data_IF_539272143830
#
_entry.id   IF_539272143830
#
_cell.length_a   1.000
_cell.length_b   1.000
_cell.length_c   1.000
_cell.angle_alpha   90.00
_cell.angle_beta   90.00
_cell.angle_gamma   90.00
#
_symmetry.space_group_name_H-M   'P 1'
#
loop_
_entity.id
_entity.type
_entity.pdbx_description
1 polymer ?
#
# COMPACT_ATOMS: atom_id res chain seq x y z
N UNK A 1 60.65 3.27 -16.54
CA UNK A 1 59.38 3.66 -16.46
C UNK A 1 58.84 4.04 -15.30
N UNK A 2 59.39 5.05 -14.25
CA UNK A 2 58.43 5.08 -12.99
C UNK A 2 57.10 5.35 -12.35
N UNK A 3 56.32 4.29 -12.29
CA UNK A 3 54.68 4.24 -11.68
C UNK A 3 54.59 5.39 -10.53
N UNK A 4 53.80 6.21 -10.55
CA UNK A 4 53.71 7.05 -10.00
C UNK A 4 52.23 6.65 -9.13
N UNK A 5 52.49 6.35 -7.76
CA UNK A 5 51.53 5.95 -7.48
C UNK A 5 50.51 7.12 -6.71
N UNK A 6 48.87 7.36 -6.53
CA UNK A 6 48.60 8.62 -6.72
C UNK A 6 48.72 8.84 -4.84
N UNK A 7 48.96 10.08 -4.22
CA UNK A 7 49.55 10.66 -3.66
C UNK A 7 47.97 10.53 -2.10
N UNK A 8 48.46 9.95 -1.14
CA UNK A 8 47.79 9.54 0.41
C UNK A 8 46.51 10.91 0.11
N UNK A 9 46.96 11.90 -0.18
CA UNK A 9 46.04 12.78 -0.28
C UNK A 9 44.87 12.79 -1.37
N UNK A 10 44.80 12.60 -2.19
CA UNK A 10 43.99 11.63 -3.39
C UNK A 10 43.05 10.83 -3.15
N UNK A 11 43.27 9.71 -2.36
CA UNK A 11 42.58 8.52 -1.72
C UNK A 11 41.69 9.71 -0.71
N UNK A 12 42.27 10.54 0.24
CA UNK A 12 41.44 10.92 1.00
C UNK A 12 40.02 11.99 0.55
N UNK A 13 40.37 12.67 -0.18
CA UNK A 13 39.61 13.70 -0.96
C UNK A 13 38.41 12.81 -1.29
N UNK A 14 39.12 11.80 -2.28
CA UNK A 14 37.87 10.69 -2.64
C UNK A 14 36.84 9.67 -1.46
N UNK A 15 37.45 9.64 -0.59
CA UNK A 15 36.54 9.48 0.32
C UNK A 15 35.72 10.33 1.16
N UNK A 16 36.13 12.00 1.24
CA UNK A 16 35.47 13.08 1.81
C UNK A 16 34.28 13.30 0.96
N UNK A 17 34.43 13.05 -0.26
CA UNK A 17 33.27 12.98 -1.57
C UNK A 17 32.48 12.73 -1.61
N UNK A 18 32.85 11.46 -1.31
CA UNK A 18 32.13 10.08 -1.63
C UNK A 18 31.26 10.34 -0.09
N UNK A 19 31.36 10.40 1.19
CA UNK A 19 30.83 10.75 2.91
C UNK A 19 29.81 11.70 2.51
N UNK A 20 30.37 13.38 1.83
CA UNK A 20 29.45 14.14 1.43
C UNK A 20 28.66 14.66 0.13
N UNK A 21 28.22 13.03 -0.44
CA UNK A 21 27.36 12.78 -1.43
C UNK A 21 26.57 11.25 -0.63
N UNK A 22 26.52 11.25 0.60
CA UNK A 22 25.78 10.12 1.38
C UNK A 22 24.54 11.43 1.04
N UNK A 23 23.69 11.79 0.47
CA UNK A 23 22.39 12.37 -0.08
C UNK A 23 22.10 12.07 1.28
N UNK A 24 21.71 12.54 2.12
CA UNK A 24 20.78 12.40 3.13
C UNK A 24 19.69 12.65 2.26
N UNK A 25 18.71 11.74 2.25
CA UNK A 25 17.28 12.35 1.49
C UNK A 25 16.35 13.29 2.73
N UNK A 26 16.28 14.39 2.43
CA UNK A 26 15.94 15.34 2.75
C UNK A 26 14.20 15.28 2.46
N UNK A 27 13.05 14.35 3.36
CA UNK A 27 11.94 14.26 3.48
C UNK A 27 11.50 15.86 2.37
N UNK A 28 10.98 15.57 1.37
CA UNK A 28 10.69 15.93 0.16
C UNK A 28 9.38 16.94 1.25
N UNK A 29 8.49 16.07 1.73
CA UNK A 29 7.37 16.69 2.77
C UNK A 29 8.16 17.24 4.38
N UNK A 30 8.15 18.67 4.56
CA UNK A 30 8.78 19.53 5.83
C UNK A 30 7.23 19.49 6.42
N UNK A 31 7.54 18.20 7.72
CA UNK A 31 6.97 18.43 8.45
C UNK A 31 6.87 19.36 9.28
N UNK A 32 5.56 20.08 10.16
CA UNK A 32 5.27 21.51 10.78
C UNK A 32 6.29 21.06 12.18
N UNK A 33 6.53 22.13 12.32
CA UNK A 33 7.20 22.16 13.92
C UNK A 33 6.83 21.59 15.08
N UNK A 34 7.72 20.47 15.56
CA UNK A 34 7.12 19.72 16.45
C UNK A 34 6.31 18.77 16.11
N UNK A 35 6.40 18.25 14.93
CA UNK A 35 5.57 16.83 14.54
C UNK A 35 6.36 16.23 14.36
N UNK A 36 6.47 14.77 14.49
CA UNK A 36 7.43 13.63 13.82
C UNK A 36 6.31 12.84 13.42
N UNK A 37 6.60 11.82 12.73
CA UNK A 37 6.02 10.82 12.37
C UNK A 37 7.12 9.44 12.35
N UNK A 38 7.31 8.87 13.47
CA UNK A 38 8.42 7.97 13.50
C UNK A 38 8.48 6.45 12.62
N UNK A 39 7.01 6.70 12.49
CA UNK A 39 6.97 4.91 11.79
C UNK A 39 5.42 5.35 10.89
N UNK A 40 5.53 4.61 9.82
CA UNK A 40 4.35 4.55 8.35
C UNK A 40 4.42 2.99 8.28
N UNK A 41 3.14 2.31 8.70
CA UNK A 41 2.71 0.82 8.44
C UNK A 41 1.55 1.13 7.62
N UNK A 42 1.63 0.33 7.33
CA UNK A 42 1.17 -0.06 5.79
C UNK A 42 0.10 -1.72 5.87
N UNK A 43 -1.10 -1.34 5.61
CA UNK A 43 -1.94 -2.81 5.08
C UNK A 43 -2.84 -2.61 4.11
N UNK A 44 -3.53 -3.83 3.72
CA UNK A 44 -3.54 -3.70 2.25
C UNK A 44 -3.77 -4.89 1.28
N UNK A 45 -3.55 -4.51 0.00
CA UNK A 45 -3.67 -5.23 -0.69
C UNK A 45 -2.31 -5.49 -1.77
N UNK A 46 -2.24 -5.74 -3.23
CA UNK A 46 -1.47 -5.90 -3.62
C UNK A 46 -1.07 -4.32 -4.81
N UNK A 47 -2.05 -3.18 -4.38
CA UNK A 47 -1.52 -1.91 -4.69
C UNK A 47 -0.21 -1.09 -3.67
N UNK A 48 -0.41 -2.01 -2.28
CA UNK A 48 0.91 -1.62 -1.68
C UNK A 48 1.90 -2.73 -0.88
N UNK A 49 1.30 -3.85 -1.75
CA UNK A 49 2.22 -5.01 -0.97
C UNK A 49 3.75 -4.65 -1.67
N UNK A 50 4.66 -4.88 -0.60
CA UNK A 50 6.02 -5.06 -1.45
C UNK A 50 6.90 -6.07 -0.79
N UNK A 51 6.07 -7.33 -0.92
CA UNK A 51 6.56 -8.91 -0.91
C UNK A 51 6.51 -9.68 0.22
N UNK A 52 5.14 -9.70 0.67
CA UNK A 52 4.48 -10.56 2.04
C UNK A 52 4.13 -11.74 1.16
N UNK A 53 3.11 -11.96 -0.51
CA UNK A 53 2.97 -12.85 -0.51
C UNK A 53 3.95 -13.83 -1.40
N UNK A 54 5.56 -13.46 -1.12
CA UNK A 54 6.34 -14.49 -1.83
C UNK A 54 6.70 -15.80 -1.97
N UNK A 55 6.75 -15.99 -0.64
CA UNK A 55 6.74 -17.39 -0.40
C UNK A 55 5.07 -18.22 -0.40
N UNK A 56 4.49 -17.78 -0.86
CA UNK A 56 3.14 -18.74 -1.20
C UNK A 56 2.80 -19.10 -2.41
N UNK A 57 3.07 -20.39 -2.82
CA UNK A 57 3.26 -20.96 -3.75
C UNK A 57 2.20 -21.50 -4.35
N UNK A 58 1.33 -21.53 -3.50
CA UNK A 58 -0.67 -21.95 -4.24
C UNK A 58 -1.46 -20.64 -4.59
N UNK A 59 -0.81 -19.46 -4.18
CA UNK A 59 -1.45 -18.37 -4.67
C UNK A 59 -0.96 -18.06 -6.11
N UNK A 60 -2.05 -17.53 -7.25
CA UNK A 60 -1.73 -17.15 -8.28
C UNK A 60 -1.37 -15.23 -8.65
N UNK A 61 -2.30 -14.99 -7.31
CA UNK A 61 -1.76 -13.44 -6.66
C UNK A 61 -0.07 -13.25 -6.29
N UNK A 62 1.04 -13.55 -6.90
CA UNK A 62 2.07 -13.23 -6.52
C UNK A 62 2.29 -12.30 -7.73
N UNK A 63 3.85 -11.90 -7.36
CA UNK A 63 4.33 -10.77 -8.18
C UNK A 63 6.08 -10.85 -7.92
N UNK A 64 7.02 -12.03 -7.38
CA UNK A 64 8.54 -12.05 -7.54
C UNK A 64 8.41 -12.79 -8.65
N UNK A 65 8.33 -12.78 -9.69
CA UNK A 65 8.79 -13.18 -10.83
C UNK A 65 8.64 -12.19 -12.13
N UNK A 66 9.20 -12.42 -13.50
CA UNK A 66 8.69 -11.04 -14.09
C UNK A 66 7.77 -11.33 -15.16
N UNK A 67 7.55 -10.14 -16.00
CA UNK A 67 7.75 -9.39 -16.18
C UNK A 67 7.99 -7.89 -14.76
N UNK A 68 7.78 -8.35 -13.19
CA UNK A 68 7.51 -7.01 -12.24
C UNK A 68 9.23 -6.64 -11.60
N UNK A 69 9.23 -5.61 -11.46
CA UNK A 69 10.48 -5.42 -11.00
C UNK A 69 11.36 -5.15 -11.79
N UNK A 70 11.00 -4.96 -13.48
CA UNK A 70 12.11 -4.65 -14.78
C UNK A 70 12.84 -3.44 -14.49
N UNK A 71 12.44 -2.46 -14.24
CA UNK A 71 12.60 -0.94 -13.91
C UNK A 71 13.19 -0.99 -12.82
N UNK A 72 13.11 -1.93 -11.27
CA UNK A 72 13.48 -2.06 -10.02
C UNK A 72 14.57 -2.26 -9.63
N UNK A 73 15.35 -2.15 -8.49
CA UNK A 73 16.68 -2.56 -8.24
C UNK A 73 17.51 -3.50 -8.89
N UNK A 74 18.53 -3.62 -10.05
CA UNK A 74 18.72 -4.48 -10.28
C UNK A 74 17.75 -5.54 -11.39
N UNK A 75 16.66 -4.70 -11.75
CA UNK A 75 15.56 -5.42 -12.71
C UNK A 75 14.91 -6.43 -12.10
N UNK A 76 15.34 -6.69 -10.66
CA UNK A 76 14.17 -8.03 -9.85
C UNK A 76 13.70 -8.23 -9.35
N UNK A 77 12.35 -9.36 -9.51
CA UNK A 77 11.40 -8.99 -8.87
C UNK A 77 10.73 -9.25 -7.32
N UNK A 78 10.57 -8.52 -6.57
CA UNK A 78 10.45 -8.52 -5.23
C UNK A 78 9.84 -8.64 -4.23
N UNK A 79 8.28 -9.28 -5.21
CA UNK A 79 6.99 -8.88 -4.62
C UNK A 79 6.15 -7.79 -5.00
N UNK A 80 6.49 -6.99 -5.17
CA UNK A 80 5.98 -5.38 -5.69
C UNK A 80 5.14 -5.88 -7.21
N UNK A 81 3.86 -5.11 -6.93
CA UNK A 81 2.99 -5.54 -8.37
C UNK A 81 3.08 -4.31 -8.99
N UNK A 82 4.38 -4.01 -9.38
CA UNK A 82 4.84 -2.88 -10.22
C UNK A 82 6.14 -3.25 -10.84
N UNK A 83 6.91 -2.56 -11.90
CA UNK A 83 7.80 -2.50 -12.37
C UNK A 83 8.73 -1.93 -11.21
N UNK A 84 8.31 -1.43 -10.94
CA UNK A 84 9.43 -0.73 -9.39
C UNK A 84 8.70 -0.11 -8.36
N UNK A 85 9.06 1.04 -7.54
CA UNK A 85 8.91 1.30 -6.57
C UNK A 85 6.97 1.40 -6.55
N UNK A 86 6.77 1.04 -5.35
CA UNK A 86 4.88 0.67 -5.01
C UNK A 86 4.35 1.91 -4.02
N UNK A 87 3.18 2.70 -4.24
CA UNK A 87 2.65 3.40 -3.71
C UNK A 87 3.60 3.21 -1.48
N UNK A 88 3.28 1.99 -0.87
CA UNK A 88 4.73 2.50 -0.14
C UNK A 88 5.62 2.64 0.43
N UNK A 89 6.19 2.42 -0.76
CA UNK A 89 7.72 2.86 -0.74
C UNK A 89 7.71 4.53 -1.17
N UNK A 90 7.26 4.65 -2.04
CA UNK A 90 6.67 6.38 -2.53
C UNK A 90 6.35 7.31 -1.11
N UNK A 91 5.62 6.86 -0.55
CA UNK A 91 5.12 7.23 1.10
C UNK A 91 6.54 7.64 1.95
N UNK A 92 7.24 6.63 2.17
CA UNK A 92 7.96 6.57 3.11
C UNK A 92 9.06 7.21 2.57
N UNK A 93 9.47 7.50 1.36
CA UNK A 93 10.63 7.85 0.90
C UNK A 93 10.34 9.54 0.79
N UNK A 94 9.06 9.92 0.68
CA UNK A 94 8.81 11.11 0.46
C UNK A 94 8.73 11.93 1.71
N UNK A 95 8.50 10.88 3.10
CA UNK A 95 8.83 11.50 4.42
C UNK A 95 10.03 11.41 5.02
N UNK A 96 11.06 11.08 4.02
CA UNK A 96 12.29 10.95 4.73
C UNK A 96 12.36 9.81 5.57
N UNK A 97 11.62 8.62 5.87
CA UNK A 97 11.75 7.66 6.80
C UNK A 97 12.82 6.74 6.17
N UNK A 98 12.35 5.97 4.95
CA UNK A 98 13.30 5.31 4.54
C UNK A 98 13.03 5.03 3.26
N UNK A 99 14.10 4.64 2.14
CA UNK A 99 13.82 4.90 0.71
C UNK A 99 12.84 3.44 0.57
N UNK A 100 12.54 2.54 0.71
CA UNK A 100 11.87 1.55 0.90
C UNK A 100 11.30 0.58 1.99
N UNK A 101 10.35 0.45 1.71
CA UNK A 101 9.39 -0.42 3.08
C UNK A 101 9.63 -1.66 2.66
N UNK A 102 9.96 -2.36 4.23
CA UNK A 102 10.41 -3.79 4.00
C UNK A 102 8.58 -4.28 4.53
N UNK A 103 8.57 -5.79 3.60
CA UNK A 103 7.34 -6.07 4.21
C UNK A 103 7.48 -6.89 5.40
N UNK A 104 6.76 -7.31 6.37
CA UNK A 104 6.88 -8.00 7.53
C UNK A 104 7.07 -9.30 7.09
N UNK A 105 7.28 -10.00 6.18
CA UNK A 105 7.32 -11.26 6.50
C UNK A 105 8.53 -11.40 5.84
N UNK A 106 9.60 -10.13 5.93
CA UNK A 106 11.03 -10.24 5.73
C UNK A 106 11.81 -11.38 6.23
N UNK A 107 12.89 -12.24 5.48
CA UNK A 107 13.65 -12.88 6.45
C UNK A 107 14.63 -12.49 7.76
N UNK A 108 14.82 -11.09 7.51
CA UNK A 108 15.69 -10.51 8.33
C UNK A 108 15.28 -9.04 8.38
N UNK A 109 14.38 -8.77 9.36
CA UNK A 109 13.76 -7.16 9.69
C UNK A 109 14.91 -6.89 10.66
N UNK A 110 15.18 -5.44 10.56
CA UNK A 110 15.84 -5.14 11.29
C UNK A 110 15.63 -4.44 12.88
N UNK A 111 15.93 -4.09 13.63
CA UNK A 111 15.25 -3.33 14.68
C UNK A 111 15.10 -2.19 14.16
N UNK A 112 15.94 -1.35 13.30
CA UNK A 112 15.09 0.07 12.65
C UNK A 112 14.24 -0.13 11.64
N UNK A 113 14.15 -1.31 10.94
CA UNK A 113 13.15 -1.65 10.23
C UNK A 113 11.60 -1.47 10.92
N UNK A 114 11.72 -2.03 12.24
CA UNK A 114 10.66 -2.57 13.25
C UNK A 114 10.79 -0.91 13.82
N UNK A 115 11.15 -0.48 14.19
CA UNK A 115 11.42 1.16 14.66
C UNK A 115 10.42 2.08 13.74
N UNK A 116 10.75 1.90 12.14
CA UNK A 116 10.22 2.94 11.42
C UNK A 116 8.93 2.42 10.37
N UNK A 117 8.52 1.20 10.61
CA UNK A 117 7.50 0.46 10.32
C UNK A 117 7.46 -0.32 9.05
N UNK A 118 6.69 -1.35 8.72
CA UNK A 118 6.61 -2.21 8.00
C UNK A 118 5.23 -1.74 6.86
N UNK A 119 5.43 -2.97 5.63
CA UNK A 119 4.16 -3.37 5.14
C UNK A 119 3.67 -4.86 5.72
N UNK A 120 2.21 -5.10 5.74
CA UNK A 120 1.59 -6.35 6.37
C UNK A 120 0.88 -6.26 4.86
N UNK A 121 0.84 -5.44 3.71
CA UNK A 121 -0.17 -6.10 2.78
C UNK A 121 0.15 -7.28 1.97
N UNK A 122 -0.99 -8.20 1.36
CA UNK A 122 -0.74 -8.77 0.65
C UNK A 122 -1.67 -8.59 -0.60
N UNK A 123 -1.19 -9.15 -1.54
CA UNK A 123 -1.90 -9.16 -2.93
C UNK A 123 -3.09 -10.04 -3.02
N UNK A 124 -4.05 -9.30 -3.42
CA UNK A 124 -5.68 -10.17 -3.53
C UNK A 124 -6.22 -10.45 -2.22
N UNK A 125 -5.96 -9.41 -1.25
CA UNK A 125 -6.74 -9.50 -0.08
C UNK A 125 -7.94 -8.58 -0.49
N UNK A 126 -9.17 -8.81 0.12
CA UNK A 126 -10.10 -7.63 0.49
C UNK A 126 -10.84 -7.57 1.54
N UNK A 127 -12.09 -6.79 1.63
CA UNK A 127 -12.39 -6.74 3.19
C UNK A 127 -13.52 -7.79 3.56
N UNK A 128 -13.90 -8.35 2.27
CA UNK A 128 -14.61 -9.96 2.05
C UNK A 128 -13.68 -11.13 2.49
N UNK A 129 -14.10 -11.66 3.33
CA UNK A 129 -13.27 -13.07 3.22
C UNK A 129 -12.98 -13.90 2.35
N UNK A 130 -14.43 -13.84 1.39
CA UNK A 130 -14.08 -14.81 0.00
C UNK A 130 -13.27 -14.13 -0.49
N UNK A 131 -13.03 -13.08 -0.97
CA UNK A 131 -12.12 -12.53 -1.72
C UNK A 131 -10.39 -13.37 -1.57
N UNK A 132 -10.28 -13.09 -0.27
CA UNK A 132 -9.01 -13.71 -0.15
C UNK A 132 -8.94 -15.58 -0.28
N UNK A 133 -9.68 -15.83 0.45
CA UNK A 133 -10.64 -17.68 -0.03
C UNK A 133 -10.36 -17.62 -1.60
N UNK A 134 -10.65 -16.79 -2.34
CA UNK A 134 -10.79 -16.95 -4.35
C UNK A 134 -9.23 -16.62 -4.30
N UNK A 135 -9.00 -15.84 -4.34
CA UNK A 135 -7.18 -15.65 -3.79
C UNK A 135 -6.11 -16.95 -3.47
N UNK A 136 -6.79 -17.27 -2.93
CA UNK A 136 -5.32 -18.40 -2.03
C UNK A 136 -4.83 -17.78 -1.68
N UNK A 137 -4.96 -16.84 -0.44
CA UNK A 137 -3.97 -15.78 0.28
C UNK A 137 -4.47 -15.75 1.85
N UNK A 138 -3.72 -15.48 2.77
CA UNK A 138 -4.22 -14.93 4.06
C UNK A 138 -5.43 -13.88 4.13
N UNK A 139 -6.34 -14.05 4.95
CA UNK A 139 -7.30 -13.03 4.80
C UNK A 139 -7.27 -11.67 5.55
N UNK A 140 -7.82 -10.68 5.26
CA UNK A 140 -7.21 -9.88 6.10
C UNK A 140 -6.64 -9.45 7.71
N UNK A 141 -7.78 -10.33 8.62
CA UNK A 141 -7.59 -10.83 9.80
C UNK A 141 -5.89 -11.36 10.27
N UNK A 142 -5.07 -12.40 9.58
CA UNK A 142 -4.12 -12.42 9.02
C UNK A 142 -2.85 -11.08 9.44
N UNK A 143 -3.01 -10.26 8.45
CA UNK A 143 -2.62 -8.89 9.02
C UNK A 143 -3.00 -8.56 9.98
N UNK A 144 -3.95 -7.95 10.47
CA UNK A 144 -3.89 -7.90 12.46
C UNK A 144 -3.64 -9.01 13.31
N UNK A 145 -3.70 -9.77 12.99
CA UNK A 145 -2.78 -10.78 13.85
C UNK A 145 -0.76 -10.83 13.63
N UNK A 146 -0.40 -10.69 12.76
CA UNK A 146 0.98 -10.16 12.36
C UNK A 146 0.96 -8.12 13.04
N UNK A 147 0.20 -7.72 12.43
CA UNK A 147 0.23 -6.38 13.66
C UNK A 147 0.54 -6.79 15.26
N UNK A 148 -0.49 -7.31 15.66
CA UNK A 148 -0.19 -7.94 17.34
C UNK A 148 1.43 -8.25 17.66
N UNK A 149 1.54 -9.29 16.38
CA UNK A 149 3.08 -9.62 16.82
C UNK A 149 3.80 -8.70 16.57
N UNK A 150 3.79 -7.96 15.61
CA UNK A 150 4.68 -6.63 15.13
C UNK A 150 4.98 -5.46 16.73
N UNK A 151 4.26 -5.14 17.49
CA UNK A 151 3.26 -4.55 18.65
C UNK A 151 4.81 -5.60 19.41
N UNK A 152 4.61 -6.73 19.95
CA UNK A 152 4.98 -7.41 20.72
C UNK A 152 6.79 -6.89 20.53
N UNK A 153 7.31 -7.28 18.87
CA UNK A 153 8.41 -6.53 18.81
C UNK A 153 8.99 -5.60 18.69
N UNK A 154 8.04 -4.87 18.96
CA UNK A 154 8.10 -3.08 18.86
C UNK A 154 8.60 -3.01 20.49
N UNK A 155 7.43 -3.17 21.48
CA UNK A 155 7.57 -3.42 23.00
C UNK A 155 9.50 -3.83 23.36
N UNK A 156 9.77 -5.20 22.61
CA UNK A 156 11.04 -5.67 22.79
C UNK A 156 11.99 -5.17 22.96
N UNK A 157 12.01 -4.26 21.26
CA UNK A 157 12.81 -3.13 20.85
C UNK A 157 13.09 -1.82 21.66
N UNK A 158 11.95 -1.07 21.91
CA UNK A 158 11.88 -0.14 22.18
C UNK A 158 11.46 0.43 23.55
N UNK A 159 10.74 -0.40 24.02
CA UNK A 159 10.51 -0.76 25.86
C UNK A 159 8.55 0.24 25.76
N UNK A 160 7.96 -0.30 26.77
CA UNK A 160 6.49 -0.18 26.70
C UNK A 160 6.12 1.36 26.11
N UNK A 161 6.53 2.34 27.15
CA UNK A 161 6.46 3.80 26.97
C UNK A 161 6.91 4.15 25.27
N UNK A 162 8.19 3.59 24.70
CA UNK A 162 8.10 4.33 23.24
C UNK A 162 7.47 3.53 22.29
N UNK A 163 7.33 2.41 22.71
CA UNK A 163 5.72 1.68 21.66
C UNK A 163 4.43 2.12 21.74
N UNK A 164 3.85 2.78 23.00
CA UNK A 164 2.84 3.89 22.69
C UNK A 164 2.98 5.25 21.98
N UNK A 165 4.01 5.55 22.89
CA UNK A 165 4.58 6.46 21.65
C UNK A 165 4.63 6.74 20.12
N UNK A 166 5.04 5.36 19.82
CA UNK A 166 5.37 5.38 17.79
C UNK A 166 3.53 4.90 17.74
N UNK A 167 3.10 3.93 18.21
CA UNK A 167 1.59 3.65 17.46
C UNK A 167 1.05 5.12 17.59
N UNK A 168 0.80 5.99 18.69
CA UNK A 168 -0.25 7.02 18.34
C UNK A 168 0.64 7.80 17.51
N UNK A 169 1.88 8.30 17.26
CA UNK A 169 2.23 8.98 16.45
C UNK A 169 2.27 8.23 14.73
N UNK A 170 2.66 7.10 14.70
CA UNK A 170 2.94 6.66 13.63
C UNK A 170 1.51 7.05 12.26
N UNK A 171 1.60 6.87 10.92
CA UNK A 171 0.63 6.90 10.05
C UNK A 171 0.50 5.52 9.53
N UNK A 172 -0.55 4.72 9.80
CA UNK A 172 -1.38 3.72 9.39
C UNK A 172 -1.93 4.30 7.71
N UNK A 173 -1.45 3.31 6.95
CA UNK A 173 -2.53 3.61 5.88
C UNK A 173 -3.28 2.34 5.60
N UNK A 174 -4.22 2.15 5.08
CA UNK A 174 -5.31 1.05 4.72
C UNK A 174 -5.55 1.40 3.38
N UNK A 175 -5.56 -0.02 2.45
CA UNK A 175 -5.50 -0.09 1.15
C UNK A 175 -6.02 -1.13 0.51
N UNK A 176 -7.35 -1.14 0.89
CA UNK A 176 -8.37 -2.11 0.31
C UNK A 176 -9.49 -1.84 0.04
N UNK A 177 -10.31 -3.07 -1.13
CA UNK A 177 -11.61 -2.63 -1.57
C UNK A 177 -12.23 -3.05 -3.00
N UNK A 178 -10.56 -3.00 -3.74
CA UNK A 178 -10.39 -3.49 -5.16
C UNK A 178 -10.70 -4.56 -5.87
N UNK A 179 -10.19 -5.57 -4.71
CA UNK A 179 -10.44 -7.22 -5.06
C UNK A 179 -11.87 -7.64 -4.80
N UNK A 180 -12.19 -6.64 -3.59
CA UNK A 180 -14.07 -7.14 -3.45
C UNK A 180 -14.73 -7.18 -4.23
N UNK A 181 -14.70 -5.65 -5.33
CA UNK A 181 -15.46 -5.42 -5.90
C UNK A 181 -15.34 -5.92 -7.58
N UNK A 182 -13.95 -5.71 -7.88
CA UNK A 182 -14.13 -6.35 -9.44
C UNK A 182 -14.05 -7.41 -9.08
N UNK A 183 -12.77 -8.66 -8.33
CA UNK A 183 -13.12 -9.76 -8.45
C UNK A 183 -14.20 -10.59 -7.95
N UNK A 184 -14.47 -10.52 -6.93
CA UNK A 184 -15.32 -11.40 -6.51
C UNK A 184 -16.93 -11.05 -6.57
N UNK A 185 -17.20 -9.66 -6.25
CA UNK A 185 -18.54 -9.42 -7.00
C UNK A 185 -19.02 -9.03 -8.29
N UNK A 186 -17.95 -8.88 -9.23
CA UNK A 186 -18.36 -8.21 -10.66
C UNK A 186 -17.58 -9.62 -11.46
N UNK A 187 -16.71 -9.84 -11.22
CA UNK A 187 -15.78 -11.13 -12.54
C UNK A 187 -16.39 -12.39 -12.04
N UNK A 188 -16.52 -13.05 -10.43
CA UNK A 188 -16.49 -14.28 -9.91
C UNK A 188 -18.17 -14.92 -9.80
N UNK A 189 -18.82 -13.43 -10.06
CA UNK A 189 -20.24 -13.38 -9.77
C UNK A 189 -21.17 -14.00 -8.51
N UNK A 190 -20.02 -14.37 -7.21
CA UNK A 190 -20.44 -15.19 -6.38
C UNK A 190 -20.61 -14.34 -5.30
N UNK A 191 -20.78 -12.79 -4.87
CA UNK A 191 -21.55 -12.20 -4.31
C UNK A 191 -22.42 -11.72 -4.74
N UNK A 192 -22.61 -11.22 -6.00
CA UNK A 192 -23.72 -10.87 -6.92
C UNK A 192 -24.93 -11.64 -6.34
N UNK A 193 -25.16 -12.95 -6.37
CA UNK A 193 -25.99 -14.12 -6.16
C UNK A 193 -26.70 -13.60 -4.36
N UNK A 194 -26.04 -13.20 -3.84
CA UNK A 194 -26.69 -12.57 -2.70
C UNK A 194 -26.61 -11.60 -1.86
N UNK A 195 -25.88 -10.48 -2.73
CA UNK A 195 -26.25 -8.76 -2.40
C UNK A 195 -26.10 -8.55 -3.47
N UNK A 196 -27.37 -7.18 -3.65
CA UNK A 196 -26.72 -5.95 -4.50
C UNK A 196 -26.40 -4.99 -4.22
N UNK A 197 -25.39 -4.38 -5.33
CA UNK A 197 -24.42 -3.55 -4.90
C UNK A 197 -24.48 -2.58 -3.55
N UNK A 198 -25.62 -1.86 -3.49
CA UNK A 198 -25.93 -1.23 -2.31
C UNK A 198 -25.25 -2.00 -1.19
N UNK A 199 -26.13 -3.35 -0.76
CA UNK A 199 -25.99 -4.44 0.14
C UNK A 199 -24.50 -5.15 0.51
N UNK A 200 -24.18 -5.25 -0.54
CA UNK A 200 -22.40 -5.37 -0.71
C UNK A 200 -21.62 -4.36 -0.09
N UNK A 201 -21.58 -3.16 -0.93
CA UNK A 201 -20.77 -1.84 -0.16
C UNK A 201 -21.15 -1.61 1.10
N UNK A 202 -22.68 -1.84 1.59
CA UNK A 202 -22.23 -1.77 3.31
C UNK A 202 -21.70 -2.97 4.18
N UNK A 203 -21.74 -4.26 3.45
CA UNK A 203 -21.11 -5.05 4.02
C UNK A 203 -19.49 -5.06 4.02
N UNK A 204 -19.03 -4.15 2.63
CA UNK A 204 -17.68 -3.94 2.74
C UNK A 204 -17.47 -2.89 3.95
N UNK A 205 -17.92 -1.75 3.81
CA UNK A 205 -17.74 -1.04 5.09
C UNK A 205 -17.95 -1.12 6.44
N UNK A 206 -18.28 -2.24 6.96
CA UNK A 206 -18.61 -2.91 8.09
C UNK A 206 -17.33 -3.68 8.53
N UNK A 207 -16.64 -4.35 7.50
CA UNK A 207 -15.89 -5.00 7.68
C UNK A 207 -14.66 -3.98 7.94
N UNK A 208 -14.36 -3.02 6.79
CA UNK A 208 -13.54 -1.79 6.99
C UNK A 208 -13.61 -1.15 8.26
N UNK A 209 -14.96 -1.26 9.10
CA UNK A 209 -14.62 -0.14 10.33
C UNK A 209 -14.62 -1.04 11.30
N UNK A 210 -15.07 -2.44 11.31
CA UNK A 210 -14.44 -3.05 12.28
C UNK A 210 -12.72 -3.15 12.38
N UNK A 211 -11.87 -2.96 11.28
CA UNK A 211 -10.29 -3.36 11.02
C UNK A 211 -10.34 -1.95 11.57
N UNK A 212 -10.44 -1.20 11.08
CA UNK A 212 -10.00 0.61 11.83
C UNK A 212 -10.39 0.53 12.99
N UNK A 213 -11.52 0.04 13.63
CA UNK A 213 -11.81 -0.24 15.22
C UNK A 213 -10.63 -0.67 15.93
N UNK A 214 -10.21 -2.19 15.32
CA UNK A 214 -9.12 -2.96 15.83
C UNK A 214 -7.73 -2.26 15.83
N UNK A 215 -7.45 -1.77 14.98
CA UNK A 215 -6.61 -0.77 14.75
C UNK A 215 -6.45 0.29 15.97
N UNK A 216 -7.60 0.82 15.71
CA UNK A 216 -7.54 1.98 16.92
C UNK A 216 -7.15 1.06 18.46
N UNK A 217 -8.02 0.37 18.70
CA UNK A 217 -8.16 -0.43 19.77
C UNK A 217 -6.51 -1.14 20.49
N UNK A 218 -5.80 -1.52 19.43
CA UNK A 218 -4.29 -1.02 19.35
C UNK A 218 -3.47 -0.29 19.50
N UNK A 219 -3.98 1.30 19.72
CA UNK A 219 -3.34 2.39 20.53
C UNK A 219 -2.59 3.22 19.10
N UNK A 220 -2.97 2.60 18.01
CA UNK A 220 -3.09 4.09 16.80
C UNK A 220 -4.01 5.09 16.97
N UNK A 221 -3.56 6.03 16.32
CA UNK A 221 -4.45 7.23 16.65
C UNK A 221 -4.39 8.38 14.77
N UNK A 222 -3.69 8.17 14.20
CA UNK A 222 -3.45 8.42 12.95
C UNK A 222 -3.92 6.87 11.77
N UNK A 223 -5.05 7.28 11.37
CA UNK A 223 -5.50 6.58 10.22
C UNK A 223 -5.89 6.77 8.73
N UNK A 224 -5.02 6.60 7.72
CA UNK A 224 -5.61 7.31 6.40
C UNK A 224 -6.14 5.64 6.10
N UNK A 225 -7.70 5.77 5.45
CA UNK A 225 -8.00 4.87 5.15
C UNK A 225 -8.63 5.35 3.10
N UNK A 226 -7.86 4.67 2.45
CA UNK A 226 -7.97 4.96 1.08
C UNK A 226 -9.47 4.40 0.47
N UNK A 227 -10.09 5.04 -0.39
CA UNK A 227 -11.14 4.72 -1.12
C UNK A 227 -10.72 3.32 -2.15
N UNK A 228 -11.42 3.46 -2.78
CA UNK A 228 -11.54 2.34 -4.46
C UNK A 228 -11.08 3.17 -5.56
N UNK A 229 -10.31 2.74 -6.22
CA UNK A 229 -9.79 3.60 -7.78
C UNK A 229 -10.66 3.70 -8.69
N UNK A 230 -10.99 4.13 -9.50
CA UNK A 230 -11.65 4.13 -10.89
C UNK A 230 -11.84 2.27 -11.32
N UNK A 231 -12.09 1.18 -10.65
CA UNK A 231 -12.21 -0.07 -10.92
C UNK A 231 -12.40 -0.09 -12.39
N UNK A 232 -13.30 0.64 -12.88
CA UNK A 232 -13.88 -0.05 -14.02
C UNK A 232 -13.20 0.42 -15.13
N UNK A 233 -11.32 1.46 -14.95
CA UNK A 233 -10.60 1.58 -15.94
C UNK A 233 -9.55 0.65 -15.87
N UNK A 234 -9.57 0.10 -15.41
CA UNK A 234 -8.33 -0.90 -14.78
C UNK A 234 -8.30 -2.07 -16.03
N UNK A 235 -7.45 -1.84 -16.98
CA UNK A 235 -6.96 -2.82 -17.96
C UNK A 235 -7.87 -4.12 -17.87
N UNK A 236 -8.07 -5.11 -16.89
CA UNK A 236 -8.66 -6.34 -16.82
C UNK A 236 -10.31 -5.92 -17.62
N UNK A 237 -10.54 -5.31 -16.11
CA UNK A 237 -11.84 -4.73 -16.42
C UNK A 237 -12.21 -4.01 -17.71
N UNK A 238 -11.98 -3.52 -18.13
CA UNK A 238 -11.91 -2.76 -19.66
C UNK A 238 -11.74 -3.74 -20.34
N UNK A 239 -11.22 -4.67 -20.14
CA UNK A 239 -11.28 -6.23 -21.62
C UNK A 239 -12.51 -7.10 -20.88
N UNK A 240 -12.98 -6.99 -20.08
CA UNK A 240 -13.78 -8.20 -19.70
C UNK A 240 -15.43 -7.26 -19.56
N UNK A 241 -15.43 -5.80 -19.64
CA UNK A 241 -16.82 -5.40 -19.34
C UNK A 241 -16.92 -4.12 -20.49
N UNK A 242 -15.92 -3.75 -21.19
CA UNK A 242 -15.65 -2.23 -21.76
C UNK A 242 -15.93 -2.50 -23.32
N UNK A 243 -16.45 -3.56 -23.64
CA UNK A 243 -17.05 -3.54 -24.92
C UNK A 243 -15.45 -3.59 -25.71
N UNK A 244 -16.51 -3.57 -27.21
CA UNK A 244 -15.21 -3.81 -28.07
C UNK A 244 -13.96 -2.23 -28.00
N UNK A 245 -14.94 -1.27 -27.85
CA UNK A 245 -13.88 -0.43 -27.55
C UNK A 245 -12.74 -0.17 -26.13
N UNK A 246 -13.09 -1.33 -25.32
CA UNK A 246 -12.47 -1.83 -24.05
C UNK A 246 -12.62 -0.28 -23.22
N UNK A 247 -13.90 0.58 -23.64
CA UNK A 247 -14.29 1.36 -22.25
C UNK A 247 -14.02 1.58 -20.93
N UNK A 248 -14.39 1.96 -19.88
CA UNK A 248 -14.10 1.92 -18.58
C UNK A 248 -15.77 1.47 -18.17
N UNK A 249 -15.59 0.15 -17.31
CA UNK A 249 -16.99 -0.44 -17.05
C UNK A 249 -17.78 0.20 -16.02
N UNK A 250 -18.91 0.87 -16.44
CA UNK A 250 -19.56 2.13 -15.63
C UNK A 250 -20.02 1.24 -14.66
N UNK A 251 -20.45 0.13 -14.41
CA UNK A 251 -21.43 -0.44 -13.26
C UNK A 251 -19.90 -0.45 -12.04
N UNK A 252 -18.83 -1.06 -12.08
CA UNK A 252 -17.80 -1.34 -11.41
C UNK A 252 -17.60 0.55 -10.75
N UNK A 253 -17.01 1.19 -11.87
CA UNK A 253 -17.01 2.29 -11.12
C UNK A 253 -18.47 3.32 -10.25
N UNK A 254 -19.53 3.03 -10.44
CA UNK A 254 -20.29 3.46 -9.98
C UNK A 254 -20.34 2.48 -8.70
N UNK A 255 -20.24 1.20 -8.76
CA UNK A 255 -19.98 0.35 -7.33
C UNK A 255 -18.90 1.22 -5.94
N UNK A 256 -17.80 1.25 -7.13
CA UNK A 256 -16.44 2.07 -5.95
C UNK A 256 -16.82 3.44 -5.50
N UNK A 257 -17.63 4.32 -6.46
CA UNK A 257 -18.26 5.49 -5.79
C UNK A 257 -18.82 5.54 -4.54
N UNK A 258 -19.74 4.36 -4.61
CA UNK A 258 -20.83 4.08 -3.84
C UNK A 258 -20.45 3.54 -2.71
N UNK A 259 -19.33 2.91 -2.98
CA UNK A 259 -18.38 2.26 -1.84
C UNK A 259 -17.72 3.49 -0.74
N UNK A 260 -16.89 4.35 -1.84
CA UNK A 260 -16.47 5.52 -1.83
C UNK A 260 -17.06 6.20 -0.19
N UNK A 261 -18.33 6.76 -0.87
CA UNK A 261 -19.08 7.96 -0.30
C UNK A 261 -19.45 7.08 0.89
N UNK A 262 -20.14 5.80 1.40
CA UNK A 262 -20.36 4.70 2.38
C UNK A 262 -18.94 4.82 3.46
N UNK A 263 -17.96 4.80 2.48
CA UNK A 263 -17.14 4.53 3.73
C UNK A 263 -16.35 5.92 4.36
N UNK A 264 -16.35 7.10 3.36
CA UNK A 264 -16.15 8.70 3.71
C UNK A 264 -17.18 9.20 4.98
N UNK A 265 -18.50 8.53 5.03
CA UNK A 265 -19.47 8.89 6.16
C UNK A 265 -19.35 7.60 7.27
N UNK A 266 -18.83 6.75 7.08
CA UNK A 266 -19.09 5.57 8.35
C UNK A 266 -17.49 6.40 9.20
N UNK A 267 -16.17 6.34 8.14
CA UNK A 267 -15.06 7.09 9.06
C UNK A 267 -15.35 8.05 9.49
N UNK A 268 -16.30 9.29 9.24
CA UNK A 268 -16.02 10.27 9.89
C UNK A 268 -17.16 10.48 11.10
N UNK A 269 -18.41 9.24 11.02
CA UNK A 269 -18.86 8.85 12.04
C UNK A 269 -18.31 8.38 13.26
N UNK A 270 -17.08 7.45 12.78
CA UNK A 270 -16.30 6.59 13.76
C UNK A 270 -15.40 7.59 14.70
N UNK A 271 -14.97 8.77 14.04
CA UNK A 271 -13.88 9.79 13.73
C UNK A 271 -14.70 10.68 14.80
N UNK A 272 -15.79 11.25 14.94
CA UNK A 272 -16.74 11.92 15.99
C UNK A 272 -16.90 10.97 17.38
N UNK A 273 -16.52 9.85 17.32
CA UNK A 273 -17.71 9.17 18.35
C UNK A 273 -16.18 8.27 19.33
N UNK A 274 -14.76 8.98 18.75
CA UNK A 274 -13.58 8.07 19.50
C UNK A 274 -12.93 8.95 20.53
N UNK A 275 -12.39 9.80 19.89
CA UNK A 275 -12.03 10.70 20.82
C UNK A 275 -11.07 12.18 19.92
N UNK A 276 -10.89 13.15 20.40
CA UNK A 276 -10.27 14.42 20.11
C UNK A 276 -9.19 14.23 19.73
N UNK A 277 -8.29 13.56 19.41
CA UNK A 277 -7.21 13.42 19.44
C UNK A 277 -6.41 12.18 18.55
N UNK A 278 -7.77 11.68 18.17
CA UNK A 278 -7.84 10.25 16.92
C UNK A 278 -8.00 11.04 15.51
N UNK A 279 -6.72 11.20 14.14
CA UNK A 279 -7.05 11.38 13.17
C UNK A 279 -7.27 10.50 12.30
N UNK A 280 -8.41 9.87 12.57
CA UNK A 280 -8.74 9.12 11.18
C UNK A 280 -9.52 9.78 9.65
N UNK A 281 -8.82 9.48 8.57
CA UNK A 281 -9.30 10.11 7.54
C UNK A 281 -9.44 9.34 6.54
N UNK A 282 -10.83 9.71 5.85
CA UNK A 282 -10.61 9.50 4.81
C UNK A 282 -9.90 9.60 3.41
N UNK A 283 -9.01 8.68 2.24
CA UNK A 283 -8.25 9.26 1.17
C UNK A 283 -9.07 9.15 0.11
N UNK A 284 -9.20 10.18 -0.68
CA UNK A 284 -9.90 10.17 -2.08
C UNK A 284 -8.83 9.79 -3.11
N UNK A 285 -8.80 8.90 -3.56
CA UNK A 285 -7.78 8.19 -5.00
C UNK A 285 -8.66 8.04 -6.19
N UNK A 286 -9.92 8.25 -6.18
CA UNK A 286 -10.77 7.77 -7.33
C UNK A 286 -10.28 9.05 -8.35
N UNK A 287 -10.70 10.39 -7.76
CA UNK A 287 -10.51 11.52 -8.97
C UNK A 287 -9.25 11.69 -9.39
N UNK A 288 -8.58 11.79 -8.48
CA UNK A 288 -7.20 12.20 -8.69
C UNK A 288 -6.64 11.10 -9.92
N UNK A 289 -6.68 9.32 -10.12
CA UNK A 289 -6.48 8.40 -10.61
C UNK A 289 -7.38 8.84 -12.29
N UNK A 290 -8.62 9.30 -11.34
CA UNK A 290 -9.75 9.35 -13.09
C UNK A 290 -9.00 10.33 -13.78
N UNK A 291 -8.50 11.15 -13.23
CA UNK A 291 -7.78 12.56 -14.18
C UNK A 291 -6.76 12.47 -14.80
N UNK A 292 -5.73 11.30 -14.12
CA UNK A 292 -4.85 10.75 -14.71
C UNK A 292 -4.94 9.96 -16.12
N UNK A 293 -5.99 9.29 -15.92
CA UNK A 293 -6.33 8.44 -16.89
C UNK A 293 -7.35 9.29 -18.62
N UNK A 294 -8.22 10.31 -17.72
CA UNK A 294 -8.90 10.99 -19.11
C UNK A 294 -7.87 12.00 -19.41
N UNK A 295 -6.70 13.04 -18.46
CA UNK A 295 -6.10 13.88 -19.06
C UNK A 295 -4.73 13.15 -19.02
N UNK A 296 -3.93 12.37 -19.55
CA UNK A 296 -2.48 11.63 -19.59
C UNK A 296 -1.71 12.74 -20.18
N UNK A 297 -1.99 13.45 -21.02
CA UNK A 297 -1.00 14.31 -21.48
C UNK A 297 -0.51 15.50 -20.72
N UNK A 298 -0.84 15.97 -19.51
CA UNK A 298 -0.90 16.69 -18.44
C UNK A 298 0.13 16.11 -16.83
N UNK A 299 0.35 14.58 -17.23
CA UNK A 299 1.32 13.98 -16.30
C UNK A 299 2.31 13.23 -17.36
N UNK A 300 2.26 13.49 -18.06
CA UNK A 300 3.58 12.98 -19.38
C UNK A 300 3.04 12.25 -20.58
N UNK A 301 3.84 11.50 -21.21
CA UNK A 301 3.71 10.28 -22.21
C UNK A 301 2.90 8.62 -21.98
N UNK A 302 1.76 9.04 -21.44
CA UNK A 302 0.98 8.01 -21.23
C UNK A 302 0.57 7.12 -22.49
N UNK A 303 0.78 5.89 -22.35
CA UNK A 303 0.59 4.92 -23.55
C UNK A 303 -0.79 4.11 -22.51
N UNK A 304 -2.24 3.95 -23.29
CA UNK A 304 -3.07 3.45 -22.91
C UNK A 304 -3.29 1.96 -22.78
N UNK A 305 -2.11 1.60 -22.90
CA UNK A 305 -1.52 -0.35 -22.89
C UNK A 305 -0.96 -0.40 -21.95
N UNK A 306 -1.00 -1.82 -21.34
CA UNK A 306 -0.97 -2.51 -20.12
C UNK A 306 0.92 -2.36 -20.61
N UNK A 307 2.14 -1.57 -20.26
CA UNK A 307 3.35 -1.33 -20.28
C UNK A 307 3.87 -3.10 -19.56
N UNK A 308 3.54 -3.80 -19.05
CA UNK A 308 3.98 -5.55 -18.40
C UNK A 308 3.04 -6.09 -19.03
N UNK A 309 3.38 -5.83 -20.49
CA UNK A 309 3.17 -7.18 -21.20
C UNK A 309 4.18 -8.38 -20.83
N UNK A 310 3.84 -9.73 -20.69
CA UNK A 310 4.74 -10.57 -21.08
C UNK A 310 4.62 -10.89 -22.69
N UNK A 311 5.96 -10.97 -22.88
CA UNK A 311 6.28 -10.73 -24.28
C UNK A 311 6.63 -12.57 -24.40
N UNK A 312 5.32 -13.10 -24.44
CA UNK A 312 5.30 -14.53 -25.12
C UNK A 312 5.92 -14.45 -26.10
#
# INVERSE_FOLDING_TARGET
MKGRYPSTVSFLLFFVHVFLWSSTTEARIKLPANKTVPAVIIFGDSIVDTGNNNNNLLSPARSNFPPYGRDFRGGKPTGRYSNGKVPSDLLVDELGIKELLPPYAAPKLTPQDVLTGVCFAVGGVGYDPLTSKLAAVPPLTDQLEKFKEYIEKLKVIAGEERTKFILANSVIFVVLSSNDIANTYFTARVRSLQYDVPAYTDFMVSHASEFVKALFELGTRRIAVLGAPPIGCVPSQRTLGGGIERNCYEQENEAAKLFNSKLSASLDSFKSNVSPDARIVYVDIYYPLLDIIQNPTQYGKFVRSICLKSFD
#
